data_IF_478402494105
#
_entry.id   IF_478402494105
#
_cell.length_a   1.000
_cell.length_b   1.000
_cell.length_c   1.000
_cell.angle_alpha   90.00
_cell.angle_beta   90.00
_cell.angle_gamma   90.00
#
_symmetry.space_group_name_H-M   'P 1'
#
loop_
_entity.id
_entity.type
_entity.pdbx_description
1 polymer ?
#
# COMPACT_ATOMS: atom_id res chain seq x y z
N UNK A 1 14.35 -8.03 -8.55
CA UNK A 1 13.06 -9.60 -8.28
C UNK A 1 12.08 -8.45 -7.55
N UNK A 2 10.73 -8.15 -8.30
CA UNK A 2 9.65 -8.42 -7.42
C UNK A 2 9.01 -9.04 -6.20
N UNK A 3 9.15 -8.77 -5.08
CA UNK A 3 8.60 -9.52 -4.07
C UNK A 3 6.89 -10.02 -4.26
N UNK A 4 6.39 -10.83 -4.86
CA UNK A 4 5.16 -10.97 -4.86
C UNK A 4 4.61 -11.76 -3.17
N UNK A 5 3.49 -10.85 -2.91
CA UNK A 5 3.40 -10.94 -1.21
C UNK A 5 4.37 -10.30 -0.11
N UNK A 6 4.93 -9.43 -0.16
CA UNK A 6 5.85 -8.79 0.43
C UNK A 6 4.88 -8.62 1.98
N UNK A 7 4.98 -8.48 2.69
CA UNK A 7 4.93 -7.90 4.17
C UNK A 7 6.02 -7.36 4.93
N UNK A 8 5.86 -6.10 5.00
CA UNK A 8 6.51 -5.03 5.62
C UNK A 8 5.20 -3.89 6.61
N UNK A 9 6.12 -4.02 7.91
CA UNK A 9 5.73 -3.61 9.08
C UNK A 9 4.10 -4.39 9.56
N UNK A 10 3.14 -3.76 10.06
CA UNK A 10 2.38 -3.99 10.80
C UNK A 10 1.01 -4.17 9.73
N UNK A 11 1.09 -3.29 8.77
CA UNK A 11 0.04 -2.82 7.84
C UNK A 11 0.24 -2.96 6.11
N UNK A 12 1.57 -3.26 5.88
CA UNK A 12 2.05 -3.25 4.34
C UNK A 12 2.08 -4.52 4.08
N UNK A 13 0.85 -4.82 3.19
CA UNK A 13 0.81 -6.59 2.16
C UNK A 13 -0.64 -6.61 1.84
N UNK A 14 -0.84 -7.65 0.81
CA UNK A 14 -1.96 -8.24 0.38
C UNK A 14 -2.76 -9.45 1.23
N UNK A 15 -3.92 -8.90 1.80
CA UNK A 15 -4.39 -9.41 3.17
C UNK A 15 -3.86 -9.49 4.38
N UNK A 16 -3.04 -8.83 4.92
CA UNK A 16 -2.06 -8.67 5.31
C UNK A 16 -2.14 -6.94 6.25
N UNK A 17 -2.93 -6.61 7.67
CA UNK A 17 -3.22 -5.33 8.14
C UNK A 17 -2.69 -5.70 9.92
N UNK A 18 -2.71 -4.68 10.45
CA UNK A 18 -2.56 -5.19 12.28
C UNK A 18 -3.79 -4.87 12.70
N UNK A 19 -3.85 -5.45 13.93
CA UNK A 19 -4.77 -4.95 14.72
C UNK A 19 -5.52 -3.59 15.33
N UNK A 20 -6.27 -3.09 15.81
CA UNK A 20 -7.35 -2.15 15.78
C UNK A 20 -6.38 -1.53 17.40
N UNK A 21 -5.81 0.26 17.04
CA UNK A 21 -4.87 0.34 17.94
C UNK A 21 -3.54 0.32 18.00
N UNK A 22 -2.89 -0.91 17.12
CA UNK A 22 -1.59 -0.98 16.75
C UNK A 22 -0.64 0.43 15.72
N UNK A 23 0.29 0.66 16.73
CA UNK A 23 1.20 2.11 15.93
C UNK A 23 2.16 1.43 14.88
N UNK A 24 1.97 2.18 14.09
CA UNK A 24 2.64 1.79 12.77
C UNK A 24 4.35 1.65 12.87
N UNK A 25 4.77 0.75 12.09
CA UNK A 25 5.96 0.84 12.63
C UNK A 25 7.55 1.56 12.17
N UNK A 26 6.75 2.36 10.98
CA UNK A 26 7.54 3.44 10.05
C UNK A 26 6.32 4.61 9.36
N UNK A 27 6.61 5.87 8.79
CA UNK A 27 5.55 6.52 7.75
C UNK A 27 5.07 5.72 6.66
N UNK A 28 5.91 5.00 6.17
CA UNK A 28 5.75 3.99 4.88
C UNK A 28 4.45 2.81 5.78
N UNK A 29 4.86 2.28 6.88
CA UNK A 29 3.76 1.31 7.22
C UNK A 29 2.47 2.25 7.64
N UNK A 30 2.34 3.41 8.11
CA UNK A 30 1.39 4.31 8.20
C UNK A 30 0.84 4.72 7.21
N UNK A 31 1.32 4.94 6.12
CA UNK A 31 0.63 4.50 4.70
C UNK A 31 -0.34 3.65 4.54
N UNK A 32 0.15 2.40 4.80
CA UNK A 32 -0.27 1.08 4.47
C UNK A 32 -1.91 1.10 5.58
N UNK A 33 -1.39 1.53 6.87
CA UNK A 33 -2.80 1.68 7.98
C UNK A 33 -4.03 2.24 7.18
N UNK A 34 -3.56 3.89 6.51
CA UNK A 34 -4.46 4.10 6.04
C UNK A 34 -5.06 4.00 4.91
N UNK A 35 -4.50 3.18 4.26
CA UNK A 35 -4.79 2.53 3.26
C UNK A 35 -5.95 1.53 3.05
N UNK A 36 -5.68 0.51 3.76
CA UNK A 36 -6.41 -0.24 4.61
C UNK A 36 -7.60 0.22 5.10
N UNK A 37 -7.59 1.10 6.28
CA UNK A 37 -8.92 1.75 6.61
C UNK A 37 -9.80 2.11 5.86
N UNK A 38 -9.25 2.64 4.30
CA UNK A 38 -9.83 2.99 3.18
C UNK A 38 -10.32 2.02 1.92
N UNK A 39 -9.55 0.85 2.12
CA UNK A 39 -10.20 -0.32 1.18
C UNK A 39 -11.37 -0.96 2.17
N UNK A 40 -10.79 -0.92 3.37
CA UNK A 40 -11.87 -1.50 4.16
C UNK A 40 -13.55 -0.50 4.33
N UNK A 41 -13.68 0.88 3.98
CA UNK A 41 -14.53 1.53 3.93
C UNK A 41 -15.24 1.45 2.91
N UNK A 42 -14.60 1.15 1.65
CA UNK A 42 -14.77 2.03 0.29
C UNK A 42 -14.60 0.92 -0.55
N UNK A 43 -14.38 -0.53 -0.25
CA UNK A 43 -14.41 -1.55 -0.95
C UNK A 43 -12.47 -1.59 -1.52
N UNK A 44 -12.28 -2.98 -1.95
CA UNK A 44 -10.87 -3.11 -2.08
C UNK A 44 -10.32 -2.67 -3.64
N UNK A 45 -11.22 -2.81 -4.40
CA UNK A 45 -11.48 -1.69 -5.78
C UNK A 45 -11.52 -0.47 -6.05
N UNK A 46 -11.18 0.09 -4.97
CA UNK A 46 -11.28 1.83 -4.50
C UNK A 46 -9.77 2.37 -5.43
N UNK A 47 -10.07 2.95 -6.31
CA UNK A 47 -8.69 3.70 -7.24
C UNK A 47 -8.95 4.48 -6.37
N UNK A 48 -9.41 5.30 -5.78
CA UNK A 48 -9.85 6.63 -5.17
C UNK A 48 -8.50 6.30 -3.56
N UNK A 49 -8.47 5.25 -3.31
CA UNK A 49 -8.03 4.50 -2.01
C UNK A 49 -6.29 4.19 -2.41
N UNK A 50 -6.16 3.80 -3.79
CA UNK A 50 -4.66 3.04 -4.45
C UNK A 50 -4.16 4.75 -4.43
N UNK A 51 -5.06 5.59 -5.35
CA UNK A 51 -3.99 6.79 -5.94
C UNK A 51 -3.81 7.52 -4.56
N UNK A 52 -4.41 7.56 -3.36
CA UNK A 52 -4.23 8.04 -2.18
C UNK A 52 -3.31 7.59 -1.39
N UNK A 53 -3.03 6.32 -1.31
CA UNK A 53 -1.72 5.55 -1.17
C UNK A 53 -0.48 5.76 -1.81
N UNK A 54 -0.55 5.76 -3.33
CA UNK A 54 0.61 6.35 -4.04
C UNK A 54 0.73 7.19 -3.53
N UNK A 55 0.20 8.24 -3.76
CA UNK A 55 0.55 9.80 -3.17
C UNK A 55 0.98 9.33 -1.77
N UNK A 56 0.86 9.04 -0.91
CA UNK A 56 1.15 8.74 0.49
C UNK A 56 2.53 8.43 0.63
N UNK A 57 2.85 7.58 -0.28
CA UNK A 57 4.29 6.81 -0.34
C UNK A 57 5.21 7.85 -1.32
N UNK A 58 4.82 8.70 -2.08
CA UNK A 58 5.54 9.88 -2.73
C UNK A 58 6.15 10.85 -1.83
N UNK A 59 5.14 11.47 -1.22
CA UNK A 59 5.49 11.89 0.25
C UNK A 59 6.42 11.74 0.70
N UNK A 60 6.37 10.59 1.25
CA UNK A 60 7.27 9.65 2.82
C UNK A 60 8.43 9.44 1.78
N UNK A 61 8.80 8.92 0.90
CA UNK A 61 10.06 8.74 0.15
C UNK A 61 10.68 10.19 -0.32
N UNK A 62 10.16 11.30 -0.12
CA UNK A 62 10.33 12.54 -0.16
C UNK A 62 11.28 12.98 1.26
N UNK A 63 11.20 12.34 2.36
CA UNK A 63 11.46 12.54 3.57
C UNK A 63 13.20 12.08 3.93
N UNK A 64 12.70 11.03 3.11
CA UNK A 64 15.34 10.52 3.17
C UNK A 64 14.96 9.70 4.30
N UNK A 65 13.64 9.39 5.10
CA UNK A 65 13.79 8.69 6.22
C UNK A 65 14.10 7.42 6.12
N UNK A 66 15.04 7.02 6.59
CA UNK A 66 15.13 5.19 6.80
C UNK A 66 14.35 4.32 7.50
N UNK A 67 14.09 3.46 6.91
CA UNK A 67 12.92 2.42 6.91
C UNK A 67 12.92 1.74 8.55
N UNK A 68 12.36 1.34 9.56
CA UNK A 68 12.34 0.17 10.22
C UNK A 68 13.12 -0.58 10.15
N UNK A 69 13.20 -1.18 9.15
CA UNK A 69 13.45 -2.67 8.99
C UNK A 69 15.16 -3.13 8.10
N UNK A 70 15.64 -3.83 9.79
CA UNK A 70 17.42 -4.01 8.86
C UNK A 70 17.39 -5.11 7.99
N UNK A 71 16.11 -5.80 8.17
CA UNK A 71 15.81 -7.22 6.53
C UNK A 71 15.27 -6.71 5.57
N UNK A 72 14.36 -5.74 5.64
CA UNK A 72 13.95 -5.16 4.25
C UNK A 72 14.17 -4.30 3.61
N UNK A 73 14.91 -3.74 2.98
CA UNK A 73 15.40 -2.66 2.40
C UNK A 73 13.75 -2.12 2.10
N UNK A 74 14.29 -0.49 2.62
CA UNK A 74 12.92 0.18 2.66
C UNK A 74 12.37 0.91 1.47
N UNK A 75 13.46 0.91 0.06
CA UNK A 75 13.46 1.32 -1.37
C UNK A 75 12.95 -0.27 -2.16
N UNK A 76 13.08 -1.43 -1.36
CA UNK A 76 12.71 -2.37 -2.15
C UNK A 76 11.10 -2.30 -1.45
N UNK A 77 10.67 -2.31 -0.53
CA UNK A 77 9.26 -2.11 0.07
C UNK A 77 8.22 -0.99 -0.51
N UNK A 78 8.97 0.33 -0.64
CA UNK A 78 8.53 0.97 -1.79
C UNK A 78 8.26 0.75 -2.51
N UNK A 79 9.27 -0.13 -4.04
CA UNK A 79 9.26 -0.31 -5.38
C UNK A 79 8.25 -1.50 -5.31
N UNK A 80 7.95 -2.45 -4.62
CA UNK A 80 6.95 -3.35 -4.61
C UNK A 80 5.82 -3.12 -4.33
N UNK A 81 5.38 -2.09 -3.57
CA UNK A 81 4.53 -1.83 -3.01
C UNK A 81 3.54 -0.72 -3.89
N UNK A 82 4.63 0.10 -4.64
CA UNK A 82 4.31 0.70 -6.02
C UNK A 82 3.87 0.30 -7.27
N UNK A 83 4.54 -0.58 -7.48
CA UNK A 83 4.36 -1.86 -8.40
C UNK A 83 2.88 -2.45 -8.23
N UNK A 84 2.51 -3.08 -7.01
CA UNK A 84 1.19 -3.61 -6.52
C UNK A 84 -0.02 -2.30 -6.81
N UNK A 85 0.60 -1.17 -6.03
CA UNK A 85 -1.05 -0.24 -6.55
C UNK A 85 -0.78 0.08 -7.84
N UNK A 86 -0.03 0.11 -8.69
CA UNK A 86 -0.43 0.35 -10.50
C UNK A 86 -0.94 -1.02 -10.87
N UNK A 87 -0.76 -2.17 -10.87
CA UNK A 87 -1.31 -3.54 -11.19
C UNK A 87 -3.00 -3.37 -10.51
N UNK A 88 -3.20 -2.79 -9.32
CA UNK A 88 -4.46 -3.07 -8.39
C UNK A 88 -5.70 -1.68 -9.30
N UNK A 89 -5.11 -1.03 -9.57
CA UNK A 89 -5.36 0.73 -10.15
C UNK A 89 -6.00 -0.17 -11.63
N UNK A 90 -5.19 -1.29 -12.61
CA UNK A 90 -5.31 -1.06 -13.83
C UNK A 90 -6.54 -2.02 -13.39
N UNK A 91 -6.26 -3.40 -12.69
CA UNK A 91 -7.28 -4.17 -12.26
C UNK A 91 -8.65 -3.59 -11.96
N UNK A 92 -8.73 -2.42 -11.23
CA UNK A 92 -10.07 -2.30 -10.65
C UNK A 92 -10.58 -0.99 -12.01
N UNK A 93 -9.95 -0.29 -12.94
CA UNK A 93 -10.22 0.17 -14.01
C UNK A 93 -11.28 -0.91 -14.98
N UNK A 94 -10.91 -1.63 -15.33
CA UNK A 94 -10.96 -3.01 -16.19
C UNK A 94 -12.09 -3.83 -15.14
N UNK A 95 -12.05 -4.06 -13.91
CA UNK A 95 -13.50 -4.22 -13.28
C UNK A 95 -15.08 -3.73 -13.61
N UNK A 96 -14.32 -2.10 -13.65
CA UNK A 96 -15.13 -0.96 -13.72
C UNK A 96 -15.90 -1.03 -14.77
N UNK A 97 -14.85 -1.31 -15.89
CA UNK A 97 -15.30 -0.83 -17.51
C UNK A 97 -16.33 -2.23 -17.55
N UNK A 98 -16.47 -3.65 -16.94
CA UNK A 98 -16.97 -4.96 -16.95
C UNK A 98 -18.25 -4.63 -16.58
N UNK A 99 -18.42 -3.71 -15.64
CA UNK A 99 -20.28 -3.17 -14.88
C UNK A 99 -20.80 -2.81 -15.59
N UNK A 100 -20.53 -1.48 -16.91
CA UNK A 100 -21.07 -0.78 -17.80
C UNK A 100 -21.61 -1.33 -18.88
N UNK A 101 -21.17 -2.68 -18.90
CA UNK A 101 -21.27 -3.51 -20.36
C UNK A 101 -22.64 -4.54 -20.26
#
# INVERSE_FOLDING_TARGET
>A
MAAVGIRYGKFCGVGWSGCEGEDPCDDLDACCRDHDSCVDKKGLMSIKCHEKFKNCMRRVKKTGKAGFSKKCPYELAMATMTQGMDMAIMLSQLGSQKLEL
#
